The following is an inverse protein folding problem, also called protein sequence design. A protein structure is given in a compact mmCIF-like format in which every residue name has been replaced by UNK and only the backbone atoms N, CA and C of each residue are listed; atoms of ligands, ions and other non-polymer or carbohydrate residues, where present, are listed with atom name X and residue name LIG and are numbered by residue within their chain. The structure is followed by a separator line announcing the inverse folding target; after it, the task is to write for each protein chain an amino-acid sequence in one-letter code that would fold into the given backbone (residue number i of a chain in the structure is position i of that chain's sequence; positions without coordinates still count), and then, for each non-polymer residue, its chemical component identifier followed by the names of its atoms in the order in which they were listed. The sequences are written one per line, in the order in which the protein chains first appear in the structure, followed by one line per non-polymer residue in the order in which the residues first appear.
data_IF_683780384406
#
_entry.id   IF_683780384406
#
_cell.length_a   1.000
_cell.length_b   1.000
_cell.length_c   1.000
_cell.angle_alpha   90.00
_cell.angle_beta   90.00
_cell.angle_gamma   90.00
#
_symmetry.space_group_name_H-M   'P 1'
#
loop_
_entity.id
_entity.type
_entity.pdbx_description
1 polymer ?
#
# COMPACT_ATOMS: atom_id res chain seq x y z
N UNK A 1 1.10 -6.88 -22.40
CA UNK A 1 1.90 -8.05 -23.21
C UNK A 1 3.05 -6.86 -23.39
N UNK A 2 2.78 -5.98 -24.25
CA UNK A 2 4.27 -5.04 -24.58
C UNK A 2 4.89 -4.77 -23.38
N UNK A 3 4.15 -4.01 -22.82
CA UNK A 3 4.94 -3.20 -21.29
C UNK A 3 5.42 -4.27 -20.72
N UNK A 4 5.01 -5.83 -20.57
CA UNK A 4 5.89 -7.12 -19.83
C UNK A 4 7.20 -7.19 -20.13
N UNK A 5 7.29 -7.11 -22.01
CA UNK A 5 8.24 -7.29 -22.61
C UNK A 5 9.11 -6.09 -22.38
N UNK A 6 8.95 -4.73 -22.16
CA UNK A 6 9.72 -3.69 -22.06
C UNK A 6 10.04 -3.57 -20.90
N UNK A 7 9.32 -4.04 -19.72
CA UNK A 7 9.55 -4.09 -18.21
C UNK A 7 10.51 -5.45 -18.06
N UNK A 8 11.28 -6.22 -19.10
CA UNK A 8 11.78 -6.94 -19.09
C UNK A 8 11.41 -8.21 -18.05
N UNK A 9 10.26 -8.65 -17.98
CA UNK A 9 9.47 -9.90 -17.53
C UNK A 9 10.08 -10.91 -17.85
N UNK A 10 9.94 -10.99 -18.85
CA UNK A 10 10.23 -12.72 -19.81
C UNK A 10 11.89 -13.31 -19.68
N UNK A 11 12.72 -12.41 -18.72
CA UNK A 11 13.55 -13.07 -18.73
C UNK A 11 13.71 -13.71 -17.20
N UNK A 12 14.17 -14.87 -17.28
CA UNK A 12 14.59 -15.57 -15.92
C UNK A 12 15.94 -15.65 -15.46
N UNK A 13 16.11 -16.49 -14.44
CA UNK A 13 17.72 -17.06 -14.14
C UNK A 13 18.70 -18.26 -14.94
N UNK A 14 20.14 -18.15 -14.95
CA UNK A 14 21.12 -18.43 -15.40
C UNK A 14 20.70 -20.25 -15.29
N UNK A 15 20.60 -20.54 -16.81
CA UNK A 15 20.25 -22.29 -16.97
C UNK A 15 20.61 -23.60 -15.52
N UNK A 16 21.66 -22.77 -14.92
CA UNK A 16 21.98 -24.14 -13.92
C UNK A 16 21.39 -23.28 -12.39
N UNK A 17 20.91 -22.32 -12.16
CA UNK A 17 19.95 -21.92 -11.06
C UNK A 17 18.57 -21.89 -10.81
N UNK A 18 17.74 -23.30 -12.16
CA UNK A 18 16.89 -23.34 -11.95
C UNK A 18 16.48 -23.82 -11.11
N UNK A 19 14.40 -24.24 -11.16
CA UNK A 19 14.18 -25.24 -10.18
C UNK A 19 13.87 -26.19 -11.82
N UNK A 20 13.52 -27.06 -11.35
CA UNK A 20 12.79 -28.07 -12.07
C UNK A 20 11.22 -28.16 -12.30
N UNK A 21 10.50 -27.73 -11.25
CA UNK A 21 9.15 -27.70 -10.86
C UNK A 21 8.68 -26.33 -12.16
N UNK A 22 9.96 -25.58 -12.42
CA UNK A 22 9.87 -24.09 -13.38
C UNK A 22 9.56 -24.16 -14.28
N UNK A 23 10.11 -25.89 -15.22
CA UNK A 23 10.22 -26.26 -16.57
C UNK A 23 8.41 -25.62 -17.36
N UNK A 24 7.34 -26.04 -16.57
CA UNK A 24 6.20 -25.42 -17.37
C UNK A 24 5.79 -24.51 -17.96
N UNK A 25 7.02 -23.00 -17.07
CA UNK A 25 6.37 -21.81 -17.53
C UNK A 25 7.79 -21.54 -18.37
N UNK A 26 9.01 -22.21 -18.30
CA UNK A 26 9.41 -21.67 -19.01
C UNK A 26 9.77 -21.75 -20.65
N UNK A 27 9.17 -20.63 -21.50
CA UNK A 27 9.40 -20.94 -23.14
C UNK A 27 10.52 -21.54 -23.99
N UNK A 28 11.64 -20.93 -23.60
CA UNK A 28 13.11 -21.45 -24.36
C UNK A 28 14.41 -21.11 -23.71
N UNK A 29 15.47 -21.12 -23.74
CA UNK A 29 16.82 -20.72 -23.04
C UNK A 29 17.34 -20.09 -24.24
N UNK A 30 18.05 -18.75 -23.94
CA UNK A 30 19.01 -18.31 -24.72
C UNK A 30 19.97 -17.62 -24.07
N UNK A 31 21.24 -17.82 -24.56
CA UNK A 31 22.65 -17.23 -23.91
C UNK A 31 22.83 -17.92 -22.33
N UNK A 32 22.40 -19.28 -22.39
CA UNK A 32 22.36 -19.66 -21.05
C UNK A 32 21.44 -19.10 -19.78
N UNK A 33 20.25 -18.24 -20.18
CA UNK A 33 19.53 -17.42 -19.52
C UNK A 33 18.11 -18.42 -20.05
N UNK A 34 17.33 -18.77 -19.14
CA UNK A 34 15.91 -19.13 -19.45
C UNK A 34 14.79 -17.95 -19.83
N UNK A 35 14.44 -18.11 -20.60
CA UNK A 35 13.04 -17.28 -21.01
C UNK A 35 11.25 -17.38 -20.48
N UNK A 36 10.79 -16.68 -19.91
CA UNK A 36 9.49 -16.86 -19.53
C UNK A 36 8.54 -16.73 -20.47
N UNK A 37 7.56 -17.63 -20.98
CA UNK A 37 6.19 -17.79 -21.37
C UNK A 37 5.56 -16.30 -20.95
N UNK A 38 5.42 -15.37 -21.59
CA UNK A 38 4.56 -13.95 -21.15
C UNK A 38 3.15 -14.63 -21.11
N UNK A 39 2.75 -15.60 -22.03
CA UNK A 39 1.51 -15.60 -22.34
C UNK A 39 0.71 -15.80 -21.03
N UNK A 40 1.64 -17.39 -20.25
CA UNK A 40 1.20 -17.66 -19.26
C UNK A 40 1.05 -16.99 -18.50
N UNK A 41 2.28 -16.11 -18.19
CA UNK A 41 2.25 -15.16 -17.30
C UNK A 41 0.99 -13.90 -17.06
N UNK A 42 0.23 -13.83 -18.76
CA UNK A 42 -0.96 -13.19 -18.27
C UNK A 42 -1.74 -13.81 -17.90
N UNK A 43 -1.73 -14.85 -18.16
CA UNK A 43 -3.39 -15.78 -17.20
C UNK A 43 -3.09 -16.07 -15.79
N UNK A 44 -2.19 -15.90 -15.73
CA UNK A 44 -2.04 -16.24 -13.95
C UNK A 44 -1.74 -14.91 -13.32
N UNK A 45 -1.29 -13.89 -14.02
CA UNK A 45 -1.94 -11.97 -13.40
C UNK A 45 -3.29 -11.86 -13.72
N UNK A 46 -4.25 -12.11 -14.56
CA UNK A 46 -5.51 -11.87 -14.56
C UNK A 46 -6.48 -13.09 -13.75
N UNK A 47 -5.89 -14.06 -12.88
CA UNK A 47 -6.12 -15.12 -11.99
C UNK A 47 -6.10 -14.28 -10.38
N UNK A 48 -4.74 -14.09 -10.40
CA UNK A 48 -4.32 -13.54 -9.03
C UNK A 48 -5.11 -11.64 -9.06
N UNK A 49 -5.12 -11.34 -10.08
CA UNK A 49 -6.11 -10.10 -10.05
C UNK A 49 -7.40 -10.10 -9.55
N UNK A 50 -7.94 -10.89 -10.24
CA UNK A 50 -9.28 -11.42 -9.88
C UNK A 50 -9.56 -11.91 -8.20
N UNK A 51 -8.75 -12.44 -7.87
CA UNK A 51 -8.47 -13.12 -6.80
C UNK A 51 -8.29 -12.19 -5.68
N UNK A 52 -7.39 -11.04 -5.83
CA UNK A 52 -7.21 -9.68 -5.03
C UNK A 52 -8.16 -9.01 -5.04
N UNK A 53 -8.56 -8.61 -6.19
CA UNK A 53 -10.14 -7.30 -5.99
C UNK A 53 -10.98 -8.13 -5.46
N UNK A 54 -11.34 -9.78 -5.39
CA UNK A 54 -12.49 -10.02 -4.88
C UNK A 54 -12.21 -10.14 -3.03
N UNK A 55 -10.66 -10.40 -2.67
CA UNK A 55 -10.72 -10.47 -1.44
C UNK A 55 -10.36 -8.86 -0.80
N UNK A 56 -10.49 -8.11 -1.49
CA UNK A 56 -10.34 -6.33 -0.91
C UNK A 56 -11.90 -5.88 -0.90
N UNK A 57 -12.49 -6.56 -1.83
CA UNK A 57 -14.35 -6.08 -2.07
C UNK A 57 -14.95 -7.03 -0.52
N UNK A 58 -14.42 -7.88 0.05
CA UNK A 58 -14.88 -8.41 0.89
C UNK A 58 -14.46 -7.79 2.10
N UNK A 59 -13.63 -6.56 2.26
CA UNK A 59 -12.92 -5.76 3.06
C UNK A 59 -11.79 -6.44 3.68
N UNK A 60 -10.71 -7.82 3.04
CA UNK A 60 -9.68 -8.15 3.26
C UNK A 60 -8.32 -7.04 3.31
N UNK A 61 -7.26 -7.36 3.73
CA UNK A 61 -6.33 -6.28 3.54
C UNK A 61 -5.37 -7.22 3.08
N UNK A 62 -4.37 -6.81 1.96
CA UNK A 62 -3.33 -7.35 1.00
C UNK A 62 -2.19 -6.72 1.61
N UNK A 63 -1.23 -7.72 2.52
CA UNK A 63 0.16 -7.33 2.82
C UNK A 63 1.45 -7.42 1.50
N UNK A 64 1.72 -6.44 1.64
CA UNK A 64 3.18 -5.82 0.55
C UNK A 64 4.51 -6.48 0.88
N UNK A 65 5.08 -7.90 0.13
CA UNK A 65 6.07 -7.76 0.94
C UNK A 65 6.65 -7.90 -0.53
N UNK A 66 8.27 -7.17 -0.23
CA UNK A 66 9.63 -7.03 -1.00
C UNK A 66 10.38 -6.84 -0.20
N UNK A 67 11.75 -7.07 0.27
CA UNK A 67 13.02 -7.31 0.82
C UNK A 67 13.73 -6.97 0.05
N UNK A 68 13.89 -7.25 -1.23
CA UNK A 68 14.81 -7.28 -2.46
C UNK A 68 15.19 -6.19 -2.86
N UNK A 69 16.19 -5.57 -3.18
CA UNK A 69 17.04 -3.71 -2.82
C UNK A 69 15.68 -3.34 -4.51
N UNK A 70 15.79 -4.51 -5.46
CA UNK A 70 14.77 -4.17 -6.93
C UNK A 70 13.28 -3.89 -6.38
N UNK A 71 13.00 -4.37 -5.57
CA UNK A 71 11.10 -4.64 -4.89
C UNK A 71 11.18 -3.66 -4.07
N UNK A 72 12.25 -3.07 -3.37
CA UNK A 72 11.80 -2.52 -1.98
C UNK A 72 11.08 -0.99 -2.40
N UNK A 73 11.39 -0.09 -3.35
CA UNK A 73 10.91 1.35 -3.54
C UNK A 73 9.20 1.26 -4.63
N UNK A 74 9.50 -0.14 -5.52
CA UNK A 74 8.23 -0.15 -5.87
C UNK A 74 6.65 -0.72 -4.77
N UNK A 75 7.29 -1.95 -4.19
CA UNK A 75 6.31 -2.34 -3.08
C UNK A 75 6.04 -1.17 -1.94
N UNK A 76 7.01 0.05 -1.48
CA UNK A 76 6.40 1.09 -0.90
C UNK A 76 5.64 1.80 -1.25
N UNK A 77 5.87 2.35 -2.48
CA UNK A 77 4.84 3.66 -3.48
C UNK A 77 3.92 2.73 -3.73
N UNK A 78 3.83 1.90 -4.16
CA UNK A 78 2.34 0.86 -4.42
C UNK A 78 1.69 0.71 -3.58
N UNK A 79 2.17 0.22 -2.45
CA UNK A 79 1.18 0.35 -1.21
C UNK A 79 0.97 1.53 -0.37
N UNK A 80 2.00 2.26 -0.10
CA UNK A 80 1.15 3.70 0.16
C UNK A 80 -0.14 4.60 -0.65
N UNK A 81 0.32 3.68 -2.08
CA UNK A 81 -0.60 4.55 -3.30
C UNK A 81 -2.18 3.90 -3.11
N UNK A 82 -2.08 2.66 -2.60
CA UNK A 82 -3.73 2.10 -2.15
C UNK A 82 -3.57 1.45 -1.02
N UNK A 83 -3.16 2.40 -0.01
CA UNK A 83 -3.32 2.09 1.93
C UNK A 83 -3.00 1.15 2.31
N UNK A 84 -2.43 -0.06 1.69
CA UNK A 84 -1.95 -1.75 2.14
C UNK A 84 -0.93 -1.32 2.73
N UNK A 85 -1.09 -2.55 4.52
CA UNK A 85 0.30 -2.75 4.70
C UNK A 85 1.54 -3.32 4.10
N UNK A 86 2.91 -3.58 4.31
CA UNK A 86 3.92 -3.31 3.57
C UNK A 86 5.12 -3.88 4.26
N UNK A 87 6.27 -4.57 4.01
CA UNK A 87 7.07 -4.67 4.43
C UNK A 87 8.27 -4.72 3.27
N UNK A 88 8.95 -3.88 3.16
CA UNK A 88 10.05 -3.34 2.58
C UNK A 88 11.57 -3.45 2.78
N UNK A 89 11.81 -3.88 3.89
CA UNK A 89 13.31 -4.08 4.32
C UNK A 89 13.61 -5.36 4.98
N UNK A 90 13.24 -6.03 5.87
CA UNK A 90 13.31 -7.10 6.50
C UNK A 90 12.45 -7.64 7.06
N UNK A 91 11.78 -8.90 6.31
CA UNK A 91 10.87 -10.01 7.19
C UNK A 91 11.54 -10.63 8.67
N UNK A 92 10.38 -9.86 9.73
CA UNK A 92 10.72 -10.39 11.25
C UNK A 92 9.85 -12.28 11.24
N UNK A 93 11.20 -12.85 11.82
CA UNK A 93 10.29 -14.02 12.15
C UNK A 93 9.17 -13.77 13.13
N UNK A 94 8.24 -14.46 12.84
CA UNK A 94 6.93 -14.41 14.04
C UNK A 94 6.39 -13.27 13.54
N UNK A 95 6.11 -12.14 12.03
CA UNK A 95 5.32 -11.59 11.89
C UNK A 95 3.95 -11.58 12.06
N UNK A 96 3.52 -12.68 11.40
CA UNK A 96 2.36 -13.15 11.26
C UNK A 96 1.66 -14.76 12.38
N UNK A 97 2.73 -15.41 12.50
CA UNK A 97 2.76 -16.49 13.78
C UNK A 97 2.15 -15.70 15.28
N UNK A 98 3.30 -14.69 15.52
CA UNK A 98 3.22 -14.14 16.95
C UNK A 98 3.04 -12.43 16.84
N UNK A 99 1.81 -12.24 16.17
CA UNK A 99 1.27 -11.14 15.78
C UNK A 99 1.31 -10.35 17.37
N UNK A 100 1.03 -10.90 18.63
CA UNK A 100 0.41 -10.70 19.08
C UNK A 100 1.93 -9.70 20.07
N UNK A 101 3.11 -10.59 19.91
CA UNK A 101 3.93 -9.77 19.73
C UNK A 101 4.75 -9.02 19.29
N UNK A 102 4.38 -8.80 17.67
CA UNK A 102 4.29 -7.42 16.82
C UNK A 102 3.75 -6.43 17.28
N UNK A 103 1.96 -6.70 17.56
CA UNK A 103 1.61 -5.44 17.93
C UNK A 103 2.58 -4.71 19.41
N UNK A 104 2.70 -5.32 20.02
CA UNK A 104 3.75 -4.58 21.25
C UNK A 104 4.27 -3.59 20.96
N UNK A 105 5.54 -4.23 19.82
CA UNK A 105 6.43 -3.16 19.37
C UNK A 105 5.56 -2.30 18.35
N UNK A 106 4.36 -2.36 17.98
CA UNK A 106 3.82 -1.33 16.85
C UNK A 106 3.27 -0.50 17.89
N UNK A 107 2.80 -0.91 19.02
CA UNK A 107 2.52 0.06 20.09
C UNK A 107 3.54 0.86 20.55
N UNK A 108 4.30 0.09 20.83
CA UNK A 108 5.99 0.78 21.58
C UNK A 108 6.33 2.08 20.28
N UNK A 109 6.22 1.72 18.84
CA UNK A 109 6.51 2.64 18.27
C UNK A 109 5.79 4.01 18.15
N UNK A 110 4.45 3.67 17.90
CA UNK A 110 3.47 4.67 18.80
C UNK A 110 3.85 5.85 19.46
N UNK A 111 4.07 5.12 20.60
CA UNK A 111 4.75 5.83 21.71
C UNK A 111 5.71 7.09 21.54
N UNK A 112 6.84 6.24 20.84
CA UNK A 112 7.61 7.04 20.48
C UNK A 112 7.62 8.17 19.42
N UNK A 113 6.93 7.81 18.71
CA UNK A 113 6.48 8.72 17.25
C UNK A 113 5.79 9.97 18.32
N UNK A 114 4.52 9.07 19.15
CA UNK A 114 4.00 10.75 19.72
C UNK A 114 4.74 11.37 20.74
N UNK A 115 5.54 10.78 21.10
CA UNK A 115 7.08 11.52 21.88
C UNK A 115 7.55 12.54 21.46
N UNK A 116 7.97 11.79 19.99
CA UNK A 116 9.06 13.08 19.18
C UNK A 116 7.99 13.93 18.92
N UNK A 117 6.63 14.25 18.63
CA UNK A 117 5.71 14.91 18.32
C UNK A 117 5.33 15.82 19.78
N UNK A 118 5.66 15.68 20.09
CA UNK A 118 4.96 16.54 21.69
C UNK A 118 6.21 17.55 21.65
N UNK A 119 5.61 18.55 22.12
CA UNK A 119 6.71 19.78 22.58
C UNK A 119 7.73 19.47 23.64
N UNK A 120 7.30 18.71 24.34
CA UNK A 120 7.42 18.64 25.51
C UNK A 120 8.25 16.92 26.38
N UNK A 121 7.81 15.80 24.97
CA UNK A 121 8.09 14.42 24.39
C UNK A 121 9.04 14.42 25.45
N UNK A 122 10.32 14.83 25.66
CA UNK A 122 11.78 14.43 25.71
C UNK A 122 11.88 15.33 27.08
N UNK A 123 11.11 15.76 28.04
CA UNK A 123 11.38 16.49 29.31
C UNK A 123 11.73 15.87 30.11
N UNK A 124 12.69 16.37 30.97
CA UNK A 124 13.35 15.69 31.87
C UNK A 124 14.60 14.21 31.65
N UNK A 125 14.46 14.55 30.05
CA UNK A 125 15.63 13.23 30.25
C UNK A 125 16.99 13.45 29.32
N UNK A 126 17.99 12.90 29.64
CA UNK A 126 19.32 13.38 29.40
C UNK A 126 19.41 13.15 27.69
N UNK A 127 20.69 14.13 27.32
CA UNK A 127 20.72 14.06 26.17
C UNK A 127 21.22 12.32 25.43
N UNK A 128 21.63 11.27 26.36
CA UNK A 128 22.34 9.98 26.24
C UNK A 128 20.32 8.73 26.18
N UNK A 129 19.89 9.76 26.85
CA UNK A 129 18.54 8.88 26.98
C UNK A 129 17.81 9.33 25.61
N UNK A 130 17.55 10.39 25.28
CA UNK A 130 17.08 11.12 23.70
C UNK A 130 17.85 9.99 22.48
N UNK A 131 18.91 10.21 22.64
CA UNK A 131 19.50 9.62 21.58
C UNK A 131 19.57 7.87 21.64
N UNK A 132 19.37 7.30 22.43
CA UNK A 132 18.60 5.94 22.54
C UNK A 132 17.31 5.34 21.85
N UNK A 133 16.29 6.15 22.34
CA UNK A 133 14.89 6.41 22.12
C UNK A 133 14.94 6.70 20.30
N UNK A 134 15.61 7.48 20.33
CA UNK A 134 15.64 8.04 18.63
C UNK A 134 15.84 7.17 17.73
N UNK A 135 17.06 6.47 18.02
CA UNK A 135 17.58 5.18 17.54
C UNK A 135 16.23 4.11 17.43
N UNK A 136 15.92 3.40 18.47
CA UNK A 136 14.81 2.79 18.65
C UNK A 136 13.76 2.98 18.09
N UNK A 137 13.66 4.52 17.77
CA UNK A 137 12.17 4.78 17.19
C UNK A 137 12.36 4.65 15.34
N UNK A 138 13.42 5.08 15.22
CA UNK A 138 13.98 5.24 13.93
C UNK A 138 14.35 3.29 13.32
N UNK A 139 15.10 2.55 13.96
CA UNK A 139 15.01 1.10 14.20
C UNK A 139 13.82 0.67 13.63
N UNK A 140 12.51 0.39 14.46
CA UNK A 140 11.25 0.45 14.50
C UNK A 140 10.52 0.52 13.66
N UNK A 141 10.69 2.48 13.26
CA UNK A 141 9.94 3.13 11.77
C UNK A 141 10.31 1.84 10.57
N UNK A 142 11.72 1.67 10.67
CA UNK A 142 12.64 0.98 9.51
C UNK A 142 11.70 -0.62 8.84
N UNK A 143 11.49 -1.11 10.21
CA UNK A 143 11.65 -2.38 10.10
C UNK A 143 10.02 -2.65 10.53
N UNK A 144 9.17 -1.73 10.87
CA UNK A 144 7.47 -2.18 11.01
C UNK A 144 6.62 -1.30 10.58
N UNK A 145 7.35 -0.19 9.89
CA UNK A 145 6.63 1.26 9.34
C UNK A 145 5.67 1.31 8.66
N UNK A 146 5.83 0.38 8.02
CA UNK A 146 5.12 -0.39 6.76
C UNK A 146 3.54 -0.84 7.08
N UNK A 147 3.90 -1.53 8.57
CA UNK A 147 2.87 -2.32 8.79
C UNK A 147 2.09 -1.38 10.26
N UNK A 148 2.08 -0.49 10.58
CA UNK A 148 1.61 0.15 11.90
C UNK A 148 0.21 0.36 12.25
N UNK A 149 0.08 0.61 10.86
CA UNK A 149 -2.10 0.80 11.19
C UNK A 149 -2.37 -0.45 11.04
N UNK A 150 -1.66 -1.43 11.10
CA UNK A 150 -2.20 -3.14 11.21
C UNK A 150 -2.97 -3.62 12.25
N UNK A 151 -3.77 -3.68 12.03
CA UNK A 151 -4.56 -4.52 13.35
C UNK A 151 -4.98 -5.86 13.72
N UNK A 152 -5.06 -6.61 12.18
CA UNK A 152 -4.89 -8.07 12.48
C UNK A 152 -4.30 -8.50 11.65
N UNK A 153 -4.17 -9.93 11.54
CA UNK A 153 -3.41 -10.84 10.36
C UNK A 153 -4.02 -10.25 9.25
N UNK A 154 -2.76 -10.41 8.10
CA UNK A 154 -3.92 -9.84 6.74
C UNK A 154 -4.64 -11.03 5.97
N UNK A 155 -5.13 -11.01 5.25
CA UNK A 155 -6.20 -11.77 4.39
C UNK A 155 -5.59 -12.46 3.33
N UNK A 156 -4.24 -11.56 2.57
CA UNK A 156 -3.29 -12.30 1.71
C UNK A 156 -2.36 -11.05 1.74
N UNK A 157 -1.43 -12.05 0.89
CA UNK A 157 0.23 -11.71 0.59
C UNK A 157 0.34 -11.20 -0.46
N UNK A 158 1.36 -10.36 -1.61
CA UNK A 158 1.86 -10.44 -2.30
C UNK A 158 3.37 -10.16 -1.71
N UNK A 159 4.17 -10.86 -2.83
CA UNK A 159 5.44 -11.75 -2.66
C UNK A 159 6.39 -11.19 -3.34
N UNK A 160 7.06 -10.50 -3.48
CA UNK A 160 8.50 -10.25 -4.79
C UNK A 160 9.69 -11.31 -4.40
N UNK A 161 9.61 -12.39 -4.90
CA UNK A 161 10.95 -12.96 -4.28
C UNK A 161 10.47 -14.08 -3.55
N UNK A 162 10.04 -15.10 -3.67
CA UNK A 162 9.55 -16.36 -2.43
C UNK A 162 10.99 -16.95 -2.20
N UNK A 163 12.31 -17.34 -2.56
CA UNK A 163 13.53 -17.33 -2.25
C UNK A 163 13.97 -16.69 -1.08
N UNK A 164 14.28 -15.79 -1.23
CA UNK A 164 14.06 -14.55 -0.26
C UNK A 164 13.32 -14.57 1.09
N UNK A 165 12.07 -14.25 0.99
CA UNK A 165 10.93 -14.18 1.47
C UNK A 165 10.33 -15.83 2.23
N UNK A 166 11.33 -16.54 2.02
CA UNK A 166 10.81 -18.06 2.71
C UNK A 166 9.91 -18.13 4.01
N UNK A 167 10.35 -17.07 4.80
CA UNK A 167 10.56 -17.16 6.12
C UNK A 167 8.32 -16.74 6.04
N UNK A 168 8.78 -15.78 5.10
CA UNK A 168 7.18 -15.07 5.19
C UNK A 168 6.15 -16.40 4.63
N UNK A 169 6.61 -16.91 3.34
CA UNK A 169 5.85 -17.76 3.09
C UNK A 169 5.71 -19.09 4.11
N UNK A 170 6.56 -19.45 4.52
CA UNK A 170 6.30 -20.58 5.40
C UNK A 170 5.43 -19.99 6.43
N UNK A 171 5.42 -18.84 7.39
CA UNK A 171 4.29 -18.07 8.06
C UNK A 171 2.89 -18.60 7.43
N UNK A 172 3.05 -17.37 5.97
CA UNK A 172 1.50 -17.88 5.56
C UNK A 172 0.68 -19.36 5.16
N UNK A 173 1.59 -20.08 4.90
CA UNK A 173 1.03 -21.74 4.94
C UNK A 173 0.64 -22.18 6.24
N UNK A 174 1.48 -22.03 7.78
CA UNK A 174 1.20 -22.48 8.59
C UNK A 174 -0.48 -21.64 9.12
N UNK A 175 -0.78 -20.13 8.77
CA UNK A 175 -1.93 -20.11 8.86
C UNK A 175 -3.14 -19.91 7.76
N UNK A 176 -2.77 -20.77 6.85
CA UNK A 176 -3.76 -20.84 5.93
C UNK A 176 -3.70 -19.92 4.94
N UNK A 177 -2.71 -18.70 4.92
CA UNK A 177 -3.21 -16.86 4.43
C UNK A 177 -2.21 -17.40 2.56
N UNK A 178 -3.73 -17.35 1.67
CA UNK A 178 -3.10 -17.68 0.37
C UNK A 178 -2.01 -16.68 0.16
N UNK A 179 -1.48 -17.20 -1.12
CA UNK A 179 0.15 -16.43 -1.40
C UNK A 179 0.02 -16.32 -2.40
N UNK A 180 0.05 -14.42 -3.33
CA UNK A 180 0.06 -14.13 -5.11
C UNK A 180 1.97 -13.85 -4.68
N UNK A 181 2.43 -14.34 -5.91
CA UNK A 181 3.64 -13.91 -5.67
C UNK A 181 4.42 -14.15 -7.68
N UNK A 182 5.37 -13.51 -7.47
CA UNK A 182 6.42 -13.87 -8.57
C UNK A 182 6.82 -14.41 -8.25
N UNK A 183 7.48 -15.24 -8.91
CA UNK A 183 8.18 -16.67 -9.33
C UNK A 183 9.11 -16.24 -10.70
N UNK A 184 10.57 -16.22 -10.36
CA UNK A 184 11.86 -16.30 -11.07
C UNK A 184 11.61 -18.10 -11.44
N UNK A 185 12.69 -18.68 -12.51
CA UNK A 185 12.82 -19.58 -12.82
C UNK A 185 13.87 -20.44 -11.35
N UNK A 186 13.99 -19.63 -10.86
CA UNK A 186 14.79 -20.49 -9.29
C UNK A 186 13.81 -20.96 -8.29
N UNK A 187 12.59 -20.23 -8.43
CA UNK A 187 11.35 -20.66 -7.06
C UNK A 187 11.04 -21.78 -7.63
N UNK A 188 10.29 -22.38 -6.03
CA UNK A 188 9.33 -23.26 -6.18
C UNK A 188 7.60 -22.82 -5.99
N UNK A 189 6.76 -23.06 -6.97
CA UNK A 189 5.83 -22.42 -7.31
C UNK A 189 4.69 -23.21 -6.40
N UNK A 190 5.21 -24.28 -5.88
CA UNK A 190 4.15 -25.43 -5.12
C UNK A 190 4.45 -24.61 -3.66
N UNK A 191 5.02 -23.73 -3.69
CA UNK A 191 4.67 -22.75 -2.58
C UNK A 191 3.71 -21.67 -2.23
N UNK A 192 3.13 -21.40 -3.27
CA UNK A 192 2.06 -20.24 -3.47
C UNK A 192 0.87 -20.59 -4.13
N UNK A 193 -0.06 -20.01 -3.54
CA UNK A 193 -1.29 -20.29 -4.16
C UNK A 193 -1.42 -19.49 -5.64
N UNK A 194 -1.06 -18.45 -5.90
CA UNK A 194 -1.57 -17.77 -7.36
C UNK A 194 0.47 -17.22 -7.83
N UNK A 195 0.73 -17.88 -8.47
CA UNK A 195 2.12 -18.25 -9.29
C UNK A 195 2.10 -17.00 -10.11
N UNK A 196 3.00 -16.10 -10.41
CA UNK A 196 2.90 -15.38 -11.48
C UNK A 196 4.52 -15.51 -12.11
N UNK A 197 4.57 -16.31 -13.11
CA UNK A 197 5.82 -16.49 -13.73
C UNK A 197 6.32 -14.91 -13.73
N UNK A 198 7.52 -14.74 -13.71
CA UNK A 198 7.99 -13.30 -14.08
C UNK A 198 9.43 -13.25 -13.29
N UNK A 199 10.48 -12.32 -14.15
CA UNK A 199 11.58 -11.93 -13.50
C UNK A 199 11.31 -10.99 -12.15
N UNK A 200 12.12 -11.28 -10.86
CA UNK A 200 11.98 -10.56 -9.76
C UNK A 200 13.32 -10.10 -9.45
N UNK A 201 14.15 -9.81 -10.34
CA UNK A 201 15.39 -8.75 -9.96
C UNK A 201 15.50 -7.46 -11.07
N UNK A 202 14.43 -7.58 -12.01
CA UNK A 202 14.37 -6.05 -13.24
C UNK A 202 13.55 -5.65 -12.28
N UNK A 203 14.24 -4.14 -11.65
CA UNK A 203 13.77 -2.96 -11.07
C UNK A 203 12.37 -2.93 -11.67
N UNK A 204 11.90 -2.57 -13.25
CA UNK A 204 10.60 -2.75 -13.70
C UNK A 204 9.78 -3.36 -13.86
N UNK A 205 10.51 -4.88 -13.54
CA UNK A 205 9.27 -5.86 -13.96
C UNK A 205 8.34 -5.84 -12.26
N UNK A 206 9.26 -6.47 -11.67
CA UNK A 206 8.85 -5.47 -10.11
C UNK A 206 7.82 -4.54 -9.98
N UNK A 207 8.15 -3.60 -10.57
CA UNK A 207 7.46 -2.46 -10.72
C UNK A 207 5.62 -2.50 -11.57
N UNK A 208 5.63 -2.53 -12.21
CA UNK A 208 4.78 -3.15 -13.33
C UNK A 208 3.93 -4.53 -12.85
N UNK A 209 4.38 -5.60 -12.28
CA UNK A 209 3.96 -6.36 -11.84
C UNK A 209 3.06 -6.01 -10.18
N UNK A 210 3.84 -5.41 -9.33
CA UNK A 210 3.18 -4.74 -7.96
C UNK A 210 2.16 -3.81 -8.23
N UNK A 211 2.16 -2.67 -9.30
CA UNK A 211 1.28 -2.06 -10.18
C UNK A 211 -0.04 -2.33 -10.55
N UNK A 212 -0.08 -3.64 -11.00
CA UNK A 212 -1.06 -4.56 -11.34
C UNK A 212 -2.06 -4.47 -10.65
N UNK A 213 -1.61 -5.48 -9.06
CA UNK A 213 -1.70 -5.80 -7.72
C UNK A 213 -2.32 -4.91 -7.44
N UNK A 214 -1.84 -3.47 -7.28
CA UNK A 214 -2.38 -2.36 -6.46
C UNK A 214 -3.37 -1.92 -7.25
N UNK A 215 -3.46 -2.19 -8.49
CA UNK A 215 -4.82 -1.31 -9.22
C UNK A 215 -5.97 -2.55 -8.54
N UNK A 216 -5.79 -4.38 -8.44
CA UNK A 216 -6.27 -4.90 -8.37
C UNK A 216 -7.29 -4.51 -7.06
N UNK A 217 -6.64 -3.97 -5.76
CA UNK A 217 -6.80 -3.18 -4.88
C UNK A 217 -7.78 -2.07 -4.55
N UNK A 218 -7.34 -1.43 -5.55
CA UNK A 218 -7.86 -0.12 -6.05
C UNK A 218 -9.78 -0.48 -6.78
N UNK A 219 -9.59 -1.43 -7.57
CA UNK A 219 -10.83 -1.89 -7.70
C UNK A 219 -11.69 -2.82 -6.84
N UNK A 220 -10.89 -3.30 -6.55
CA UNK A 220 -11.44 -4.24 -4.84
C UNK A 220 -12.40 -3.08 -4.18
N UNK A 221 -11.39 -1.97 -3.92
CA UNK A 221 -12.13 -0.98 -3.06
C UNK A 221 -13.47 0.02 -3.38
N UNK A 222 -13.17 -0.39 -4.67
CA UNK A 222 -14.10 0.68 -5.59
C UNK A 222 -15.40 -0.13 -5.21
N UNK A 223 -15.77 -1.29 -6.16
CA UNK A 223 -16.58 -2.40 -5.91
C UNK A 223 -17.06 -2.67 -3.96
N UNK A 224 -15.98 -2.28 -3.47
CA UNK A 224 -16.93 -2.76 -1.80
C UNK A 224 -17.36 -1.23 -1.61
N UNK A 225 -16.81 0.24 -1.75
CA UNK A 225 -17.49 1.32 -1.61
C UNK A 225 -18.97 0.85 -2.88
N UNK A 226 -19.24 0.49 -3.93
CA UNK A 226 -20.81 0.41 -4.62
C UNK A 226 -21.43 -0.32 -4.09
N UNK A 227 -21.20 -1.57 -3.14
CA UNK A 227 -22.05 -2.58 -2.36
C UNK A 227 -22.60 -2.01 -1.25
N UNK A 228 -21.51 -1.17 -0.66
CA UNK A 228 -21.89 -0.18 1.09
C UNK A 228 -22.85 0.66 0.64
N UNK A 229 -22.71 1.36 -0.49
CA UNK A 229 -23.84 2.22 -1.14
C UNK A 229 -25.29 2.01 -1.07
N UNK A 230 -25.00 0.44 -2.03
CA UNK A 230 -26.16 -0.01 -2.40
C UNK A 230 -26.97 -0.74 -1.30
N UNK A 231 -26.36 -0.96 -0.27
CA UNK A 231 -26.83 -1.58 0.87
C UNK A 231 -27.70 -0.44 1.93
N UNK A 232 -26.66 0.52 1.89
CA UNK A 232 -27.40 1.28 2.43
C UNK A 232 -28.47 2.55 1.80
N UNK A 233 -28.41 2.11 0.12
CA UNK A 233 -29.54 2.47 -0.35
C UNK A 233 -31.14 1.77 -0.07
N UNK A 234 -31.06 0.51 -0.06
CA UNK A 234 -31.65 -0.65 -0.19
C UNK A 234 -32.21 -0.47 1.72
N UNK A 235 -31.49 -0.43 2.80
CA UNK A 235 -31.90 -0.39 4.35
C UNK A 235 -32.58 1.28 4.68
N UNK A 236 -32.39 2.14 3.62
CA UNK A 236 -33.06 3.74 3.61
C UNK A 236 -34.46 3.53 2.77
N UNK A 237 -34.85 2.98 1.83
CA UNK A 237 -35.63 2.78 0.99
C UNK A 237 -36.83 1.95 2.15
N UNK A 238 -36.59 0.36 3.10
CA UNK A 238 -37.19 -0.12 3.84
C UNK A 238 -37.53 0.64 5.28
N UNK A 239 -37.87 1.80 5.33
CA UNK A 239 -38.43 2.65 6.42
C UNK A 239 -40.09 3.03 6.74
N UNK A 240 -40.87 2.55 6.94
CA UNK A 240 -41.98 2.55 6.90
C UNK A 240 -42.70 3.66 6.78
N UNK A 241 -43.08 4.81 5.66
CA UNK A 241 -43.72 5.99 5.59
C UNK A 241 -44.80 6.23 6.97
N UNK A 242 -44.51 6.23 8.24
CA UNK A 242 -45.69 6.36 8.74
C UNK A 242 -45.96 8.11 8.77
N UNK A 243 -47.15 7.88 8.62
CA UNK A 243 -48.22 9.10 8.09
C UNK A 243 -48.22 10.21 8.84
N UNK A 244 -47.68 11.03 8.69
CA UNK A 244 -47.78 12.27 9.50
C UNK A 244 -48.84 12.97 8.77
N UNK A 245 -50.03 12.55 9.22
CA UNK A 245 -51.52 13.10 9.14
C UNK A 245 -51.14 15.02 9.23
N UNK A 246 -51.21 16.01 8.21
CA UNK A 246 -51.52 17.20 8.92
C UNK A 246 -52.85 17.80 8.96
N UNK A 247 -52.54 18.71 9.78
CA UNK A 247 -53.91 19.43 10.56
C UNK A 247 -53.43 21.24 9.37
N UNK A 248 -54.60 21.17 8.82
CA UNK A 248 -55.03 22.09 7.75
C UNK A 248 -55.45 23.37 8.72
N UNK A 249 -54.64 24.77 8.06
CA UNK A 249 -55.40 26.37 8.17
C UNK A 249 -55.89 26.98 9.55
N UNK A 250 -55.15 27.97 9.66
CA UNK A 250 -55.55 29.67 9.56
C UNK A 250 -54.73 30.12 8.85
N UNK A 251 -55.69 31.30 8.18
CA UNK A 251 -54.50 32.41 7.83
C UNK A 251 -54.88 33.60 8.54
N UNK A 252 -54.12 34.24 8.60
CA UNK A 252 -53.78 35.79 8.96
C UNK A 252 -52.86 36.42 8.76
N UNK A 253 -53.25 37.92 7.92
CA UNK A 253 -52.84 38.70 6.66
C UNK A 253 -51.17 39.49 7.26
N UNK A 254 -50.58 39.83 6.71
CA UNK A 254 -49.70 41.32 6.62
C UNK A 254 -50.04 42.12 6.99
N UNK A 255 -49.08 43.34 7.67
CA UNK A 255 -48.40 44.11 6.30
C UNK A 255 -47.03 44.70 6.57
N UNK A 256 -46.50 45.24 5.53
CA UNK A 256 -45.02 45.33 4.88
C UNK A 256 -44.65 46.83 5.84
N UNK A 257 -43.70 47.56 5.94
CA UNK A 257 -42.62 48.69 5.78
C UNK A 257 -41.29 48.22 5.88
N UNK A 258 -40.70 48.23 4.39
CA UNK A 258 -39.98 49.52 4.36
C UNK A 258 -38.43 49.77 5.22
N UNK A 259 -37.60 49.93 4.56
CA UNK A 259 -36.28 50.60 4.00
C UNK A 259 -35.39 51.11 4.75
N UNK A 260 -34.22 50.96 4.47
CA UNK A 260 -33.47 51.72 3.75
C UNK A 260 -32.04 50.89 3.95
N UNK A 261 -31.16 50.76 2.76
CA UNK A 261 -29.64 51.36 1.91
C UNK A 261 -29.01 52.11 3.04
N UNK A 262 -27.66 51.67 3.31
CA UNK A 262 -26.48 52.99 2.56
C UNK A 262 -25.50 52.13 2.56
N UNK A 263 -24.57 51.97 1.58
CA UNK A 263 -23.69 52.42 1.08
C UNK A 263 -22.17 52.04 1.90
N UNK A 264 -21.45 51.34 0.79
CA UNK A 264 -19.96 51.60 1.04
C UNK A 264 -18.83 52.63 0.82
N UNK A 265 -17.62 53.13 1.62
CA UNK A 265 -16.68 52.69 0.19
C UNK A 265 -15.54 52.27 0.48
N UNK A 266 -15.05 51.88 -0.61
CA UNK A 266 -13.72 51.75 -0.81
C UNK A 266 -12.35 52.83 -0.21
N UNK A 267 -11.07 52.34 -0.36
CA UNK A 267 -9.70 53.13 -0.74
C UNK A 267 -8.61 52.43 -0.23
N UNK A 268 -7.91 51.76 -1.27
CA UNK A 268 -6.87 52.31 -1.57
C UNK A 268 -5.24 52.22 -0.78
N UNK A 269 -4.37 51.43 -1.39
CA UNK A 269 -3.51 51.29 -1.93
C UNK A 269 -1.63 52.03 -1.14
N UNK A 270 -1.03 51.22 -1.27
CA UNK A 270 0.71 51.45 -1.62
C UNK A 270 1.51 50.67 -1.92
N UNK A 271 1.84 49.75 -2.25
CA UNK A 271 3.28 49.43 -3.32
C UNK A 271 4.64 50.68 -2.40
N UNK A 272 5.67 49.64 -2.28
CA UNK A 272 7.01 49.81 -2.53
C UNK A 272 8.02 49.03 -2.41
N UNK A 273 8.70 48.24 -3.47
CA UNK A 273 9.91 48.21 -3.79
C UNK A 273 10.38 47.41 -2.54
N UNK A 274 11.67 46.75 -3.78
CA UNK A 274 12.80 46.08 -3.82
C UNK A 274 14.10 46.85 -3.72
N UNK A 275 15.10 46.63 -3.16
CA UNK A 275 16.16 45.92 -4.24
C UNK A 275 17.06 45.35 -3.49
N UNK A 276 17.64 44.42 -5.05
CA UNK A 276 18.80 43.84 -4.84
C UNK A 276 19.64 44.05 -4.38
N UNK A 277 20.60 42.89 -3.99
CA UNK A 277 22.53 43.33 -4.35
C UNK A 277 23.14 41.79 -3.89
N UNK A 278 23.33 41.29 -4.23
CA UNK A 278 24.66 40.51 -5.29
C UNK A 278 25.64 40.13 -4.06
N UNK A 279 26.04 38.76 -4.40
CA UNK A 279 27.60 38.36 -4.89
C UNK A 279 28.73 37.75 -3.96
N UNK A 280 28.76 37.01 -3.64
CA UNK A 280 30.35 36.94 -3.25
C UNK A 280 30.67 35.29 -3.35
N UNK A 281 30.81 34.54 -4.14
CA UNK A 281 31.78 33.65 -4.05
C UNK A 281 33.35 33.95 -3.47
N UNK A 282 34.34 32.92 -3.04
CA UNK A 282 35.63 32.45 -3.70
C UNK A 282 35.61 30.62 -2.76
N UNK A 283 36.57 30.32 -4.00
CA UNK A 283 36.91 29.07 -3.82
C UNK A 283 38.66 28.55 -2.86
N UNK A 284 38.47 27.17 -3.11
CA UNK A 284 39.89 26.85 -2.55
C UNK A 284 40.20 26.86 -1.21
N UNK A 285 40.32 25.63 -0.36
CA UNK A 285 41.48 24.50 -0.42
C UNK A 285 41.40 23.68 -0.33
#
# INVERSE_FOLDING_TARGET
MRELLDAGVHFGHQTRRWNPKMKRFIFTDRNGIYIIDLQQTLTYIDEAYEFVKETVAHGGNILFVGTKKQAQEAVQNEAERVGMPFVNHRWLGGMLTNFQTVAKRLSRLKELQAMDAAENGYEGRTKKEILMLTRERTKLERTLGGIRDMSKVPSALWIVDTNKEHIAVSEAKKLNIPVVAILDTNCDPDDVDFPIPGNDDAIRAATVLTRIISSAVEEGRRVRAERETAAARENAGDAPAEQAEAPAAEATEAPAEQAAATEAPAEQAAATETPAEQAETPAAE
#
